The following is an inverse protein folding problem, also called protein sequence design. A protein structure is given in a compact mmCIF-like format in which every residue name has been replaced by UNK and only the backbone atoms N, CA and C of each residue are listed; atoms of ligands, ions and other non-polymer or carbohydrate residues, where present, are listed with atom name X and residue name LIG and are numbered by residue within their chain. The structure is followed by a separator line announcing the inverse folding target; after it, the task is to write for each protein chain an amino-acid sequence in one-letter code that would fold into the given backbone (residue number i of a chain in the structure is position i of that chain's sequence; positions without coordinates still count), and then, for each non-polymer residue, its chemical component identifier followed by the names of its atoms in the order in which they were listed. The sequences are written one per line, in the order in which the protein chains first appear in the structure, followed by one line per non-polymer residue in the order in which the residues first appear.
data_IF_170754223615
#
_entry.id   IF_170754223615
#
_cell.length_a   1.000
_cell.length_b   1.000
_cell.length_c   1.000
_cell.angle_alpha   90.00
_cell.angle_beta   90.00
_cell.angle_gamma   90.00
#
_symmetry.space_group_name_H-M   'P 1'
#
loop_
_entity.id
_entity.type
_entity.pdbx_description
1 polymer ?
#
# COMPACT_ATOMS: atom_id res chain seq x y z
N UNK A 1 19.82 -42.93 -7.70
CA UNK A 1 20.75 -42.28 -9.13
C UNK A 1 20.55 -41.46 -9.84
N UNK A 2 20.32 -39.96 -8.92
CA UNK A 2 19.53 -38.95 -9.17
C UNK A 2 21.22 -37.30 -9.40
N UNK A 3 21.11 -37.43 -10.71
CA UNK A 3 22.28 -36.43 -11.25
C UNK A 3 21.28 -34.96 -11.41
N UNK A 4 21.33 -33.95 -11.85
CA UNK A 4 20.95 -33.20 -12.82
C UNK A 4 19.98 -32.07 -12.03
N UNK A 5 20.30 -31.13 -10.92
CA UNK A 5 19.90 -29.66 -11.37
C UNK A 5 20.67 -29.13 -10.36
N UNK A 6 21.96 -28.60 -10.73
CA UNK A 6 22.71 -28.00 -10.42
C UNK A 6 23.27 -26.69 -11.55
N UNK A 7 22.87 -26.84 -12.33
CA UNK A 7 23.60 -26.35 -13.89
C UNK A 7 22.60 -25.11 -14.42
N UNK A 8 20.74 -24.36 -14.02
CA UNK A 8 20.61 -23.73 -14.12
C UNK A 8 20.72 -22.27 -13.34
N UNK A 9 21.54 -21.83 -12.46
CA UNK A 9 21.60 -20.65 -11.90
C UNK A 9 23.28 -20.08 -12.42
N UNK A 10 23.64 -20.58 -13.32
CA UNK A 10 25.21 -20.22 -13.53
C UNK A 10 24.97 -18.97 -15.11
N UNK A 11 23.97 -20.00 -15.83
CA UNK A 11 23.28 -19.44 -16.89
C UNK A 11 22.82 -17.58 -16.80
N UNK A 12 21.84 -17.78 -15.82
CA UNK A 12 21.15 -16.10 -15.35
C UNK A 12 22.01 -15.31 -16.01
N UNK A 13 23.39 -15.34 -14.75
CA UNK A 13 24.62 -14.17 -14.16
C UNK A 13 25.12 -13.87 -15.77
N UNK A 14 25.14 -14.70 -17.07
CA UNK A 14 25.95 -14.60 -18.03
C UNK A 14 24.91 -13.25 -19.47
N UNK A 15 23.97 -13.67 -19.00
CA UNK A 15 23.10 -12.50 -20.04
C UNK A 15 22.88 -11.53 -19.84
N UNK A 16 22.68 -10.73 -18.33
CA UNK A 16 22.36 -9.65 -17.86
C UNK A 16 23.90 -8.59 -17.90
N UNK A 17 24.76 -9.17 -18.56
CA UNK A 17 26.10 -8.33 -18.90
C UNK A 17 25.79 -7.45 -19.84
N UNK A 18 25.85 -6.43 -20.42
CA UNK A 18 26.19 -5.20 -21.17
C UNK A 18 24.67 -4.89 -21.61
N UNK A 19 24.35 -4.05 -20.65
CA UNK A 19 23.61 -2.52 -21.29
C UNK A 19 24.41 -1.82 -20.16
N UNK A 20 25.62 -1.06 -21.48
CA UNK A 20 26.02 0.03 -21.16
C UNK A 20 25.61 1.28 -21.44
N UNK A 21 25.35 1.92 -20.68
CA UNK A 21 24.89 3.64 -20.62
C UNK A 21 25.62 4.49 -20.09
N UNK A 22 26.86 4.47 -20.68
CA UNK A 22 28.19 5.48 -20.25
C UNK A 22 27.68 6.69 -20.80
N UNK A 23 27.19 7.43 -20.65
CA UNK A 23 26.25 8.44 -21.64
C UNK A 23 26.37 9.83 -20.01
N UNK A 24 27.31 11.00 -20.04
CA UNK A 24 26.94 11.68 -19.03
C UNK A 24 26.12 13.00 -19.47
N UNK A 25 24.97 12.82 -19.21
CA UNK A 25 23.64 13.75 -19.36
C UNK A 25 23.23 14.19 -18.44
N UNK A 26 24.03 15.67 -18.95
CA UNK A 26 23.76 17.02 -18.59
C UNK A 26 22.68 16.81 -19.40
N UNK A 27 21.00 16.93 -18.81
CA UNK A 27 19.93 18.17 -19.72
C UNK A 27 18.72 17.79 -18.35
N UNK A 28 18.57 19.01 -17.54
CA UNK A 28 17.15 18.89 -16.45
C UNK A 28 16.32 18.77 -17.11
N UNK A 29 15.55 17.73 -16.92
CA UNK A 29 14.36 17.43 -16.55
C UNK A 29 13.21 15.78 -17.00
N UNK A 30 13.25 15.25 -15.44
CA UNK A 30 12.50 14.28 -15.75
C UNK A 30 12.15 13.45 -16.70
N UNK A 31 12.18 12.44 -16.60
CA UNK A 31 11.97 10.80 -17.30
C UNK A 31 12.94 9.37 -16.71
N UNK A 32 13.70 10.02 -15.88
CA UNK A 32 14.19 8.19 -15.38
C UNK A 32 12.97 7.64 -14.20
N UNK A 33 12.00 7.06 -14.99
CA UNK A 33 11.46 5.98 -13.79
C UNK A 33 12.59 5.10 -13.77
N UNK A 34 13.24 5.03 -12.09
CA UNK A 34 14.57 4.81 -11.59
C UNK A 34 14.61 2.87 -11.82
N UNK A 35 12.97 2.29 -12.07
CA UNK A 35 12.43 1.12 -11.88
C UNK A 35 12.82 0.24 -13.29
N UNK A 36 13.69 -0.58 -13.59
CA UNK A 36 13.46 -1.35 -14.67
C UNK A 36 12.87 -2.69 -14.40
N UNK A 37 12.12 -2.78 -14.98
CA UNK A 37 11.41 -4.19 -14.59
C UNK A 37 11.74 -5.20 -15.71
N UNK A 38 12.64 -6.16 -15.91
CA UNK A 38 12.75 -7.11 -17.25
C UNK A 38 11.77 -8.03 -16.85
N UNK A 39 11.21 -9.01 -17.89
CA UNK A 39 10.40 -9.87 -18.13
C UNK A 39 10.85 -11.65 -16.71
N UNK A 40 12.32 -11.32 -16.40
CA UNK A 40 12.92 -11.89 -16.00
C UNK A 40 12.74 -12.39 -14.30
N UNK A 41 11.74 -11.05 -14.14
CA UNK A 41 11.82 -10.64 -12.38
C UNK A 41 12.69 -10.31 -11.90
N UNK A 42 13.58 -9.70 -12.38
CA UNK A 42 14.70 -8.29 -11.94
C UNK A 42 14.32 -7.33 -11.45
N UNK A 43 14.43 -6.56 -10.95
CA UNK A 43 13.67 -5.37 -10.26
C UNK A 43 15.33 -4.62 -10.00
N UNK A 44 15.52 -3.53 -10.80
CA UNK A 44 16.51 -2.80 -10.44
C UNK A 44 16.51 -1.19 -10.35
N UNK A 45 16.95 -1.01 -9.16
CA UNK A 45 16.56 0.38 -8.44
C UNK A 45 17.74 0.98 -7.93
N UNK A 46 18.09 2.26 -8.86
CA UNK A 46 19.60 3.42 -8.60
C UNK A 46 19.41 4.25 -7.16
N UNK A 47 20.26 3.76 -5.91
CA UNK A 47 20.64 4.04 -4.99
C UNK A 47 21.05 5.53 -4.74
N UNK A 48 19.89 6.22 -4.19
CA UNK A 48 20.48 7.93 -4.02
C UNK A 48 21.57 7.40 -1.96
N UNK A 49 22.39 8.51 -2.34
CA UNK A 49 22.86 8.98 -0.87
C UNK A 49 22.17 9.90 -0.05
N UNK A 50 22.77 10.48 1.13
CA UNK A 50 22.31 11.28 1.99
C UNK A 50 21.32 12.43 1.58
N UNK A 51 22.21 12.90 0.84
CA UNK A 51 21.37 14.41 -0.08
C UNK A 51 21.18 14.16 -1.56
N UNK A 52 20.05 13.05 -1.63
CA UNK A 52 19.65 12.88 -2.59
C UNK A 52 20.47 12.71 -4.26
N UNK A 53 21.68 11.86 -3.99
CA UNK A 53 22.22 12.42 -5.35
C UNK A 53 22.10 10.66 -5.29
N UNK A 54 22.53 10.66 -6.89
CA UNK A 54 22.28 9.39 -7.27
C UNK A 54 24.26 8.69 -7.04
N UNK A 55 23.88 7.55 -6.44
CA UNK A 55 25.09 6.33 -6.42
C UNK A 55 25.53 6.16 -7.89
N UNK A 56 26.39 4.93 -8.01
CA UNK A 56 27.09 4.17 -8.41
C UNK A 56 26.45 2.97 -8.26
N UNK A 57 25.94 2.63 -6.84
CA UNK A 57 25.15 1.72 -6.15
C UNK A 57 23.40 1.18 -7.21
N UNK A 58 23.36 0.17 -7.02
CA UNK A 58 21.75 -0.29 -7.38
C UNK A 58 21.54 -1.73 -6.16
N UNK A 59 20.34 -1.24 -6.06
CA UNK A 59 19.90 -2.48 -5.43
C UNK A 59 18.89 -3.11 -6.34
N UNK A 60 19.22 -4.31 -6.27
CA UNK A 60 19.03 -5.67 -7.43
C UNK A 60 17.74 -6.46 -6.70
N UNK A 61 16.86 -6.72 -7.09
CA UNK A 61 16.26 -7.70 -6.27
C UNK A 61 15.55 -8.73 -7.39
N UNK A 62 16.00 -9.74 -7.30
CA UNK A 62 15.75 -11.36 -7.71
C UNK A 62 14.72 -11.74 -7.58
N UNK A 63 13.04 -11.91 -7.42
CA UNK A 63 11.74 -12.63 -7.36
C UNK A 63 11.79 -13.82 -8.37
N UNK A 64 12.75 -15.15 -8.11
CA UNK A 64 12.24 -16.11 -8.66
C UNK A 64 10.94 -16.97 -8.79
N UNK A 65 10.19 -17.67 -9.60
CA UNK A 65 9.01 -18.31 -9.35
C UNK A 65 8.69 -19.36 -8.76
N UNK A 66 8.29 -19.10 -8.02
CA UNK A 66 7.71 -19.72 -6.49
C UNK A 66 9.01 -19.95 -5.38
N UNK A 67 10.00 -19.00 -5.11
CA UNK A 67 11.02 -18.73 -4.07
C UNK A 67 11.14 -17.15 -3.15
N UNK A 68 11.50 -17.02 -2.49
CA UNK A 68 11.54 -16.00 -1.65
C UNK A 68 12.51 -14.95 -2.49
N UNK A 69 11.95 -13.77 -2.69
CA UNK A 69 12.87 -12.72 -3.50
C UNK A 69 14.54 -12.51 -2.96
N UNK A 70 15.42 -12.58 -3.58
CA UNK A 70 16.92 -12.37 -3.31
C UNK A 70 17.48 -11.03 -3.67
N UNK A 71 17.98 -10.02 -2.40
CA UNK A 71 18.04 -8.90 -2.46
C UNK A 71 19.73 -8.99 -2.31
N UNK A 72 20.49 -8.04 -3.67
CA UNK A 72 21.59 -7.59 -3.40
C UNK A 72 22.03 -6.70 -3.93
N UNK A 73 23.01 -6.04 -3.37
CA UNK A 73 23.41 -4.63 -3.28
C UNK A 73 24.78 -4.75 -4.65
N UNK A 74 24.74 -4.25 -5.96
CA UNK A 74 25.80 -4.05 -7.09
C UNK A 74 26.59 -2.42 -6.59
N UNK A 75 27.20 -2.86 -6.74
CA UNK A 75 28.59 -1.28 -7.17
C UNK A 75 29.06 -1.80 -8.65
N UNK A 76 29.92 -0.76 -8.78
CA UNK A 76 31.23 -0.75 -9.91
C UNK A 76 32.32 -2.26 -9.92
N UNK A 77 32.70 -2.39 -8.72
CA UNK A 77 33.20 -3.64 -8.68
C UNK A 77 32.91 -4.82 -7.84
N UNK A 78 32.08 -4.51 -7.64
CA UNK A 78 31.48 -5.68 -6.29
C UNK A 78 29.84 -5.82 -6.34
N UNK A 79 29.17 -7.52 -5.66
CA UNK A 79 27.66 -7.34 -5.69
C UNK A 79 27.94 -8.23 -4.00
N UNK A 80 27.04 -7.60 -3.28
CA UNK A 80 26.61 -8.79 -2.34
C UNK A 80 25.58 -8.70 -1.91
N UNK A 81 25.10 -9.84 -1.24
CA UNK A 81 23.59 -10.19 -0.96
C UNK A 81 23.34 -9.21 0.26
N UNK A 82 22.15 -9.07 0.76
CA UNK A 82 21.63 -8.31 1.26
C UNK A 82 21.06 -9.66 2.60
N UNK A 83 21.68 -9.59 4.06
CA UNK A 83 21.26 -10.69 4.73
C UNK A 83 19.98 -10.22 5.30
N UNK A 84 19.75 -9.29 5.98
CA UNK A 84 18.47 -8.80 6.52
C UNK A 84 16.97 -7.97 5.89
N UNK A 85 16.53 -9.08 4.56
CA UNK A 85 15.55 -8.26 3.76
C UNK A 85 14.52 -8.48 4.26
N UNK A 86 13.77 -7.13 4.41
CA UNK A 86 12.41 -6.92 4.79
C UNK A 86 11.77 -8.50 4.66
N UNK A 87 10.44 -8.85 5.73
CA UNK A 87 9.09 -9.54 5.26
C UNK A 87 8.85 -8.76 3.99
N UNK A 88 8.91 -9.67 2.96
CA UNK A 88 7.39 -9.26 2.02
C UNK A 88 7.02 -10.63 1.04
N UNK A 89 5.73 -10.10 0.42
CA UNK A 89 5.16 -11.32 0.23
C UNK A 89 6.27 -11.99 -1.30
N UNK A 90 6.04 -13.31 -2.26
CA UNK A 90 6.98 -13.71 -3.14
C UNK A 90 7.01 -12.97 -4.37
N UNK A 91 5.80 -12.29 -4.87
CA UNK A 91 5.90 -11.49 -5.62
C UNK A 91 5.90 -10.28 -5.31
N UNK A 92 7.28 -9.17 -5.75
CA UNK A 92 7.23 -7.75 -5.83
C UNK A 92 6.58 -6.90 -7.35
N UNK A 93 5.97 -6.22 -7.03
CA UNK A 93 4.77 -5.63 -8.51
C UNK A 93 5.82 -4.45 -8.45
N UNK A 94 6.03 -3.52 -7.33
CA UNK A 94 6.12 -2.35 -7.66
C UNK A 94 7.25 -1.74 -6.45
N UNK A 95 7.90 -0.92 -6.79
CA UNK A 95 9.31 -0.47 -5.85
C UNK A 95 8.78 1.26 -6.19
N UNK A 96 8.95 1.94 -5.04
CA UNK A 96 9.32 3.78 -4.95
C UNK A 96 10.11 3.69 -4.09
N UNK A 97 11.26 4.88 -4.36
CA UNK A 97 12.22 5.38 -3.47
C UNK A 97 11.71 6.83 -3.07
N UNK A 98 11.83 7.61 -2.08
CA UNK A 98 11.54 9.08 -1.55
C UNK A 98 12.91 9.83 -2.76
N UNK A 99 12.48 10.89 -2.53
CA UNK A 99 13.03 11.81 -3.22
C UNK A 99 14.38 11.86 -2.52
N UNK A 100 14.82 12.42 -1.37
CA UNK A 100 16.09 12.04 -0.52
C UNK A 100 16.60 10.86 -0.58
N UNK A 101 15.60 9.61 -1.17
CA UNK A 101 16.37 8.23 -0.48
C UNK A 101 16.70 7.89 0.40
N UNK A 102 16.05 8.34 1.36
CA UNK A 102 15.87 7.78 3.05
C UNK A 102 14.67 6.39 2.99
N UNK A 103 14.11 6.72 2.38
CA UNK A 103 12.35 5.47 2.64
C UNK A 103 12.62 4.93 1.21
N UNK A 104 11.85 3.87 0.89
CA UNK A 104 11.85 2.72 -0.02
C UNK A 104 10.79 2.30 0.22
N UNK A 105 9.56 2.03 -0.55
CA UNK A 105 8.25 1.38 -0.17
C UNK A 105 8.31 -0.20 -1.26
N UNK A 106 7.64 -0.80 -1.38
CA UNK A 106 7.84 -1.86 -1.88
C UNK A 106 6.43 -2.48 -1.39
N UNK A 107 6.09 -2.29 -2.88
CA UNK A 107 4.23 -3.17 -3.09
C UNK A 107 4.76 -4.82 -3.37
N UNK A 108 3.94 -5.80 -2.58
CA UNK A 108 4.23 -6.82 -3.17
C UNK A 108 2.77 -7.97 -3.09
N UNK A 109 2.96 -9.10 -3.43
CA UNK A 109 1.76 -9.78 -3.39
C UNK A 109 2.11 -11.19 -3.02
N UNK A 110 1.22 -11.99 -2.46
CA UNK A 110 1.49 -13.45 -1.87
C UNK A 110 0.05 -13.88 -2.16
N UNK A 111 -0.65 -14.66 -2.31
CA UNK A 111 -1.87 -15.84 -2.55
C UNK A 111 -3.10 -14.45 -3.12
N UNK A 112 -3.07 -13.01 -3.77
CA UNK A 112 -3.84 -12.68 -4.38
C UNK A 112 -3.75 -11.62 -3.10
N UNK A 113 -2.81 -11.11 -1.74
CA UNK A 113 -3.27 -10.66 -0.51
C UNK A 113 -1.86 -9.54 -1.20
N UNK A 114 -2.43 -8.47 -1.18
CA UNK A 114 -1.37 -7.40 -1.65
C UNK A 114 -0.97 -6.42 -0.03
N UNK A 115 0.53 -6.41 -0.30
CA UNK A 115 1.48 -5.87 0.76
C UNK A 115 2.06 -5.17 0.60
N UNK A 116 2.10 -3.31 1.20
CA UNK A 116 2.93 -1.96 1.11
C UNK A 116 4.32 -2.11 2.12
N UNK A 117 5.16 -3.03 2.05
CA UNK A 117 6.25 -2.84 3.04
C UNK A 117 7.25 -1.45 3.04
N UNK A 118 7.00 -0.69 3.52
CA UNK A 118 8.36 1.01 4.04
C UNK A 118 9.32 0.30 5.02
N UNK A 119 10.44 0.85 4.17
CA UNK A 119 11.52 0.62 4.59
C UNK A 119 12.74 1.94 4.61
N UNK A 120 13.28 1.85 5.83
CA UNK A 120 14.63 2.80 6.17
C UNK A 120 15.87 2.10 5.41
N UNK A 121 16.51 2.88 4.09
CA UNK A 121 17.22 2.46 3.21
C UNK A 121 18.58 2.58 3.51
N UNK A 122 18.64 3.58 4.48
CA UNK A 122 20.25 3.17 4.89
C UNK A 122 20.47 2.12 6.38
N UNK A 123 19.52 1.71 7.09
CA UNK A 123 19.38 0.36 7.44
C UNK A 123 19.68 -0.54 6.94
N UNK A 124 19.23 -0.64 5.81
CA UNK A 124 18.61 -1.97 4.45
C UNK A 124 19.97 -1.88 4.20
N UNK A 125 20.77 -0.85 3.65
CA UNK A 125 22.07 -0.90 3.18
C UNK A 125 23.34 -1.47 3.69
N UNK A 126 22.69 -1.06 5.44
CA UNK A 126 24.00 -1.41 6.46
C UNK A 126 23.54 -2.89 7.11
N UNK A 127 22.44 -3.21 6.43
CA UNK A 127 22.32 -4.94 7.21
C UNK A 127 21.40 -4.76 8.31
N UNK A 128 20.72 -4.06 8.81
CA UNK A 128 20.07 -3.25 10.04
C UNK A 128 18.52 -4.36 8.96
N UNK A 129 17.68 -4.39 10.59
CA UNK A 129 16.25 -4.36 10.57
C UNK A 129 15.57 -2.80 9.93
N UNK A 130 15.08 -3.18 8.84
CA UNK A 130 15.00 -1.53 8.23
C UNK A 130 13.32 -1.13 8.14
N UNK A 131 12.30 -2.44 8.31
CA UNK A 131 11.11 -2.01 8.12
C UNK A 131 10.67 -1.36 8.79
N UNK A 132 9.89 -0.38 8.46
CA UNK A 132 9.23 1.21 9.66
C UNK A 132 7.87 0.45 9.34
N UNK A 133 7.70 0.40 8.28
CA UNK A 133 6.00 0.21 8.69
C UNK A 133 5.30 -1.04 7.22
N UNK A 134 4.50 -1.81 7.73
CA UNK A 134 3.45 -2.45 7.13
C UNK A 134 2.23 -1.99 6.83
N UNK A 135 1.22 -1.45 5.77
CA UNK A 135 0.25 -1.39 5.22
C UNK A 135 -0.66 -2.73 4.19
N UNK A 136 -1.39 -3.31 5.25
CA UNK A 136 -1.86 -4.28 5.09
C UNK A 136 -3.62 -4.10 4.33
N UNK A 137 -3.86 -3.63 3.13
CA UNK A 137 -5.22 -3.78 2.83
C UNK A 137 -6.02 -4.75 2.94
N UNK A 138 -6.02 -5.73 2.89
CA UNK A 138 -6.62 -7.05 2.85
C UNK A 138 -7.71 -7.10 4.22
N UNK A 139 -9.13 -7.82 2.98
CA UNK A 139 -9.02 -8.16 1.78
C UNK A 139 -9.10 -7.16 0.35
N UNK A 140 -9.07 -5.99 0.76
CA UNK A 140 -9.08 -4.49 -0.44
C UNK A 140 -8.12 -5.06 -0.92
N UNK A 141 -7.74 -3.87 -1.99
CA UNK A 141 -6.24 -3.41 -3.06
C UNK A 141 -5.95 -2.52 -2.27
N UNK A 142 -4.58 -2.57 -2.70
CA UNK A 142 -3.62 -1.09 -2.18
C UNK A 142 -2.76 -1.18 -3.57
N UNK A 143 -2.14 0.29 -4.14
CA UNK A 143 -1.52 0.72 -5.39
C UNK A 143 -0.57 1.42 -4.79
N UNK A 144 1.40 1.76 -5.31
CA UNK A 144 2.20 2.34 -4.99
C UNK A 144 1.89 3.57 -6.15
N UNK A 145 1.33 4.87 -5.79
CA UNK A 145 1.70 6.09 -6.51
C UNK A 145 2.64 6.89 -6.75
N UNK A 146 3.40 7.48 -6.25
CA UNK A 146 4.48 8.40 -6.13
C UNK A 146 4.93 8.66 -4.75
N UNK A 147 5.98 9.19 -4.20
CA UNK A 147 6.90 10.54 -3.31
C UNK A 147 6.11 11.46 -3.49
N UNK A 148 5.73 12.61 -2.73
CA UNK A 148 6.09 13.94 -2.61
C UNK A 148 6.68 14.63 -1.66
N UNK A 149 7.89 14.79 -2.01
CA UNK A 149 8.83 14.94 -0.71
C UNK A 149 9.45 13.56 0.16
N UNK A 150 8.90 13.34 1.60
CA UNK A 150 8.82 12.42 2.52
C UNK A 150 7.23 11.53 2.54
N UNK A 151 6.72 12.18 1.88
CA UNK A 151 5.54 11.54 1.91
C UNK A 151 5.33 10.60 0.74
N UNK A 152 4.67 9.45 1.34
CA UNK A 152 3.74 8.21 0.26
C UNK A 152 2.80 8.68 0.00
N UNK A 153 2.20 8.55 -1.29
CA UNK A 153 0.97 8.54 -2.11
C UNK A 153 0.60 7.23 -2.32
N UNK A 154 -0.65 6.80 -1.93
CA UNK A 154 -0.56 4.96 -1.97
C UNK A 154 -2.68 5.62 -2.52
N UNK A 155 -2.83 4.84 -3.66
CA UNK A 155 -4.27 4.40 -3.61
C UNK A 155 -4.60 3.42 -2.66
N UNK A 156 -5.97 2.92 -2.21
CA UNK A 156 -6.90 1.94 -1.72
C UNK A 156 -8.11 2.03 -1.95
N UNK A 157 -8.97 0.87 -2.10
CA UNK A 157 -10.31 0.72 -2.32
C UNK A 157 -10.61 0.49 -0.49
N UNK A 158 -9.60 0.48 0.51
CA UNK A 158 -10.37 0.50 1.54
C UNK A 158 -9.83 1.60 2.35
N UNK A 159 -10.39 2.21 3.55
CA UNK A 159 -10.02 2.84 4.40
C UNK A 159 -9.07 3.10 4.99
N UNK A 160 -7.53 3.51 4.86
CA UNK A 160 -6.61 3.18 5.30
C UNK A 160 -6.18 4.07 6.65
N UNK A 161 -7.27 5.16 7.08
CA UNK A 161 -7.15 6.01 8.23
C UNK A 161 -7.47 5.18 9.85
N UNK A 162 -8.17 3.76 9.06
CA UNK A 162 -8.91 3.76 10.33
C UNK A 162 -8.56 1.83 10.31
N UNK A 163 -7.49 1.63 10.75
CA UNK A 163 -6.15 0.63 10.89
C UNK A 163 -7.15 -0.05 12.34
N UNK A 164 -7.22 -1.12 12.36
CA UNK A 164 -7.72 -1.55 14.00
C UNK A 164 -5.85 -1.93 14.88
N UNK A 165 -6.08 -1.96 15.74
CA UNK A 165 -4.71 -2.02 16.72
C UNK A 165 -4.17 -3.27 17.15
N UNK A 166 -5.42 -4.01 16.97
CA UNK A 166 -4.72 -5.55 17.08
C UNK A 166 -3.98 -6.64 16.18
N UNK A 167 -4.25 -5.93 14.68
CA UNK A 167 -3.61 -6.72 13.60
C UNK A 167 -2.95 -5.31 12.43
N UNK A 168 -3.18 -3.88 12.78
CA UNK A 168 -2.68 -3.02 12.08
C UNK A 168 -3.61 -3.00 10.50
N UNK A 169 -4.65 -3.87 10.46
CA UNK A 169 -5.63 -4.13 9.21
C UNK A 169 -6.39 -3.42 9.60
N UNK A 170 -6.88 -2.81 8.17
CA UNK A 170 -8.52 -1.96 7.97
C UNK A 170 -9.73 -3.27 8.03
N UNK A 171 -10.42 -3.02 9.29
CA UNK A 171 -12.43 -3.76 9.22
C UNK A 171 -12.35 -4.02 7.29
N UNK A 172 -12.68 -5.00 7.55
CA UNK A 172 -13.48 -5.65 5.92
C UNK A 172 -14.84 -4.73 5.32
N UNK A 173 -15.52 -4.17 6.92
CA UNK A 173 -16.91 -3.56 6.65
C UNK A 173 -16.41 -2.01 6.17
N UNK A 174 -15.06 -1.56 6.24
CA UNK A 174 -14.77 -0.16 6.21
C UNK A 174 -13.87 0.21 4.36
N UNK A 175 -14.29 -1.41 3.55
CA UNK A 175 -14.11 -1.58 1.91
C UNK A 175 -14.70 -0.23 1.94
N UNK A 176 -14.49 0.75 0.52
CA UNK A 176 -14.64 1.80 -0.30
C UNK A 176 -15.40 1.53 -1.43
N UNK A 177 -16.62 2.37 -1.96
CA UNK A 177 -16.81 1.80 -3.39
C UNK A 177 -16.03 2.61 -4.65
N UNK A 178 -14.82 2.78 -4.66
CA UNK A 178 -13.84 3.33 -5.05
C UNK A 178 -12.63 3.51 -4.89
N UNK A 179 -11.46 3.09 -5.41
CA UNK A 179 -9.57 3.46 -4.85
C UNK A 179 -10.43 5.08 -4.36
N UNK A 180 -9.30 5.15 -3.19
CA UNK A 180 -9.24 7.04 -3.01
C UNK A 180 -7.55 7.08 -3.15
N UNK A 181 -7.14 7.41 -2.78
CA UNK A 181 -6.08 8.10 -2.07
C UNK A 181 -5.91 8.75 -0.92
N UNK A 182 -4.77 7.98 -0.31
CA UNK A 182 -4.34 8.02 1.12
C UNK A 182 -2.30 9.13 0.97
N UNK A 183 -2.25 9.08 2.37
CA UNK A 183 -0.49 10.02 2.28
C UNK A 183 -0.73 9.32 3.48
N UNK A 184 0.61 8.60 3.63
CA UNK A 184 1.21 7.94 4.29
C UNK A 184 2.91 8.64 4.94
N UNK A 185 2.92 8.75 6.21
CA UNK A 185 3.92 9.84 6.81
C UNK A 185 5.31 9.01 7.28
N UNK A 186 6.42 8.57 6.91
CA UNK A 186 7.17 7.59 7.07
C UNK A 186 7.90 7.85 8.10
N UNK A 187 7.75 8.68 8.95
CA UNK A 187 8.18 8.92 10.11
C UNK A 187 7.16 9.23 10.96
N UNK A 188 6.21 9.15 11.05
CA UNK A 188 5.01 9.48 12.12
C UNK A 188 4.53 7.51 12.31
N UNK A 189 4.46 6.85 11.15
CA UNK A 189 3.11 5.81 10.64
C UNK A 189 2.19 6.06 10.19
N UNK A 190 1.34 7.75 10.53
CA UNK A 190 0.40 7.77 10.02
C UNK A 190 -0.13 8.11 8.73
N UNK A 191 -1.07 7.55 8.30
CA UNK A 191 -2.14 7.74 7.33
C UNK A 191 -3.41 8.78 7.21
N UNK A 192 -3.23 10.02 6.48
CA UNK A 192 -4.13 10.47 6.18
C UNK A 192 -5.07 10.50 4.71
N UNK A 193 -6.26 11.04 4.98
CA UNK A 193 -6.63 10.77 4.02
C UNK A 193 -6.41 12.24 3.08
N UNK A 194 -6.00 11.71 1.51
CA UNK A 194 -5.77 12.71 -0.17
C UNK A 194 -6.90 12.63 -0.58
N UNK A 195 -7.86 12.47 -0.51
CA UNK A 195 -9.29 12.51 -0.76
C UNK A 195 -9.95 13.23 -0.04
N UNK A 196 -10.56 14.29 -0.82
CA UNK A 196 -11.74 15.16 0.18
C UNK A 196 -12.69 14.33 0.89
N UNK A 197 -13.14 13.66 -0.16
CA UNK A 197 -14.88 13.16 0.16
C UNK A 197 -14.59 12.07 1.27
N UNK A 198 -13.39 11.43 1.47
CA UNK A 198 -13.39 10.53 2.68
C UNK A 198 -12.35 11.09 3.51
N UNK A 199 -12.87 12.36 3.54
CA UNK A 199 -12.16 13.20 5.33
C UNK A 199 -13.13 12.93 6.15
N UNK A 200 -14.17 12.45 6.01
CA UNK A 200 -15.36 12.34 6.76
C UNK A 200 -15.72 11.03 6.45
N UNK A 201 -15.68 10.08 7.04
CA UNK A 201 -15.77 8.74 6.45
C UNK A 201 -17.39 8.01 6.96
N UNK A 202 -17.86 8.91 8.04
CA UNK A 202 -19.36 8.46 8.18
C UNK A 202 -20.46 9.35 7.35
N UNK A 203 -19.63 10.76 6.57
CA UNK A 203 -20.44 11.34 5.45
C UNK A 203 -20.15 10.83 4.71
N UNK A 204 -18.91 10.25 3.91
CA UNK A 204 -18.73 9.48 2.79
C UNK A 204 -19.85 8.23 2.91
N UNK A 205 -19.97 7.50 3.65
CA UNK A 205 -21.11 5.67 3.77
C UNK A 205 -22.35 6.68 3.66
N UNK A 206 -23.03 7.67 4.27
CA UNK A 206 -24.02 8.12 4.61
C UNK A 206 -24.37 8.75 2.70
N UNK A 207 -23.57 9.28 2.02
CA UNK A 207 -23.90 9.75 0.94
C UNK A 207 -24.26 8.72 -0.13
N UNK A 208 -23.41 8.03 -0.23
CA UNK A 208 -23.30 6.78 -0.99
C UNK A 208 -24.87 6.05 -0.77
N UNK A 209 -25.19 5.72 0.70
CA UNK A 209 -26.27 5.29 1.07
C UNK A 209 -27.45 5.89 0.34
N UNK A 210 -27.49 7.12 0.37
CA UNK A 210 -29.12 7.84 0.33
C UNK A 210 -28.66 8.20 -1.20
N UNK A 211 -27.48 8.36 -2.52
CA UNK A 211 -27.22 9.26 -3.23
C UNK A 211 -27.01 7.82 -4.68
N UNK A 212 -26.05 7.60 -4.17
CA UNK A 212 -25.85 6.50 -5.15
C UNK A 212 -25.11 5.01 -4.68
N UNK A 213 -26.13 4.42 -4.01
CA UNK A 213 -25.97 3.43 -3.28
C UNK A 213 -24.82 2.14 -4.54
N UNK A 214 -24.34 1.32 -3.46
CA UNK A 214 -23.96 0.20 -4.45
C UNK A 214 -25.22 -0.39 -5.46
N UNK A 215 -24.78 -0.70 -6.01
CA UNK A 215 -26.05 -1.98 -7.27
C UNK A 215 -25.56 -3.03 -6.23
N UNK A 216 -24.58 -3.32 -5.56
CA UNK A 216 -24.12 -4.91 -5.27
C UNK A 216 -24.47 -5.10 -4.18
N UNK A 217 -24.28 -4.07 -3.14
CA UNK A 217 -24.89 -4.28 -1.60
C UNK A 217 -25.16 -3.16 -1.10
N UNK A 218 -26.01 -2.85 -0.63
CA UNK A 218 -26.71 -1.42 0.18
C UNK A 218 -26.39 -1.85 1.69
N UNK A 219 -26.05 -3.42 1.78
CA UNK A 219 -25.62 -3.75 3.12
C UNK A 219 -24.00 -3.14 3.34
N UNK A 220 -23.59 -2.76 2.68
CA UNK A 220 -21.95 -2.48 2.86
C UNK A 220 -21.90 -1.21 3.51
N UNK A 221 -22.84 -0.02 3.44
CA UNK A 221 -23.01 1.27 3.24
C UNK A 221 -23.52 1.16 5.04
N UNK A 222 -24.28 0.51 5.29
CA UNK A 222 -24.54 0.12 6.63
C UNK A 222 -24.26 -0.81 7.63
N UNK A 223 -23.22 -1.49 7.47
CA UNK A 223 -21.85 -2.20 8.06
C UNK A 223 -21.02 -1.06 8.12
N UNK A 224 -20.41 -0.58 7.32
CA UNK A 224 -19.13 1.01 7.18
C UNK A 224 -20.13 1.85 8.58
N UNK A 225 -20.97 1.75 8.70
CA UNK A 225 -21.94 2.87 9.56
C UNK A 225 -21.99 2.80 10.81
N UNK A 226 -21.93 1.34 10.96
CA UNK A 226 -22.46 0.40 11.61
C UNK A 226 -21.17 0.23 12.88
N UNK A 227 -19.86 0.32 11.84
CA UNK A 227 -18.43 0.05 12.53
C UNK A 227 -18.10 1.60 13.19
N UNK A 228 -18.45 2.62 12.07
CA UNK A 228 -17.84 4.11 12.68
C UNK A 228 -18.40 4.20 13.91
N UNK A 229 -19.69 3.98 14.27
CA UNK A 229 -20.34 4.52 15.39
C UNK A 229 -20.60 5.97 15.36
N UNK A 230 -20.50 6.29 14.24
CA UNK A 230 -21.12 8.10 14.43
C UNK A 230 -22.12 8.59 14.48
N UNK A 231 -22.82 9.41 15.18
CA UNK A 231 -24.35 9.71 15.26
C UNK A 231 -24.58 10.80 13.81
N UNK A 232 -23.86 11.25 13.16
CA UNK A 232 -24.08 11.89 12.42
C UNK A 232 -24.90 11.25 11.49
N UNK A 233 -24.65 10.29 11.09
CA UNK A 233 -25.47 9.49 9.85
C UNK A 233 -26.46 9.23 10.46
N UNK A 234 -27.44 9.31 11.31
CA UNK A 234 -28.85 9.34 11.54
C UNK A 234 -29.56 9.99 10.98
N UNK A 235 -29.20 11.04 10.56
CA UNK A 235 -30.30 11.65 9.28
C UNK A 235 -30.09 10.79 8.40
N UNK A 236 -29.52 10.69 7.60
CA UNK A 236 -28.73 9.44 6.15
C UNK A 236 -29.71 8.49 6.87
N UNK A 237 -29.60 7.60 8.06
CA UNK A 237 -30.39 6.44 7.66
C UNK A 237 -31.96 6.59 8.12
N UNK A 238 -32.34 7.46 8.84
CA UNK A 238 -34.05 7.70 8.57
C UNK A 238 -34.08 8.49 7.19
N UNK A 239 -33.47 9.09 6.42
CA UNK A 239 -33.73 8.86 4.85
C UNK A 239 -33.72 7.82 4.09
N UNK A 240 -32.66 6.64 4.11
CA UNK A 240 -32.87 5.59 3.69
C UNK A 240 -34.08 4.60 4.13
N UNK A 241 -34.52 4.69 5.53
CA UNK A 241 -36.25 3.88 5.81
C UNK A 241 -37.30 4.56 5.01
N UNK A 242 -37.03 5.15 4.44
CA UNK A 242 -37.92 5.96 2.87
C UNK A 242 -38.25 5.36 1.94
N UNK A 243 -37.04 4.81 1.87
CA UNK A 243 -36.34 4.38 0.30
C UNK A 243 -37.07 2.88 0.28
N UNK A 244 -37.69 2.94 -1.01
CA UNK A 244 -38.20 1.77 -1.62
C UNK A 244 -36.74 0.57 -0.95
N UNK A 245 -35.71 0.71 -1.97
CA UNK A 245 -34.47 -0.55 -1.66
C UNK A 245 -34.17 -0.74 0.01
N UNK A 246 -34.22 0.16 0.81
CA UNK A 246 -33.58 -0.21 2.04
C UNK A 246 -35.21 -0.83 3.05
N UNK A 247 -36.31 -1.47 2.23
CA UNK A 247 -37.31 -1.64 3.12
C UNK A 247 -37.15 -3.14 3.63
N UNK A 248 -36.42 -3.69 2.81
CA UNK A 248 -35.79 -5.48 3.92
C UNK A 248 -34.60 -5.24 5.05
N UNK A 249 -34.12 -4.05 5.01
CA UNK A 249 -33.17 -3.47 5.73
C UNK A 249 -33.74 -2.80 6.89
N UNK A 250 -35.05 -2.55 7.00
CA UNK A 250 -35.34 -1.49 8.05
C UNK A 250 -35.50 -1.86 9.32
N UNK A 251 -35.36 -2.96 9.93
CA UNK A 251 -35.15 -3.39 11.33
C UNK A 251 -33.43 -3.24 11.41
N UNK A 252 -32.55 -3.48 10.68
CA UNK A 252 -31.24 -3.22 10.58
C UNK A 252 -30.51 -1.48 11.49
N UNK A 253 -31.84 -0.89 10.29
CA UNK A 253 -31.58 0.53 10.10
C UNK A 253 -32.14 0.96 11.38
N UNK A 254 -32.47 0.35 11.66
CA UNK A 254 -33.64 1.30 12.84
C UNK A 254 -32.88 1.22 14.32
N UNK A 255 -32.42 -0.87 14.41
CA UNK A 255 -31.49 -0.97 15.40
C UNK A 255 -30.21 -0.19 15.51
N UNK A 256 -29.53 0.31 14.09
CA UNK A 256 -28.39 1.20 14.70
C UNK A 256 -29.00 2.46 14.74
N UNK A 257 -29.84 3.26 14.20
CA UNK A 257 -30.71 4.51 14.51
C UNK A 257 -30.43 4.42 16.47
N UNK A 258 -31.35 3.60 16.88
CA UNK A 258 -30.98 3.55 18.19
C UNK A 258 -29.67 3.24 18.84
N UNK A 259 -28.67 3.01 18.33
CA UNK A 259 -27.24 2.59 19.22
C UNK A 259 -26.92 4.05 18.92
N UNK A 260 -26.77 4.81 17.74
CA UNK A 260 -26.41 5.59 17.79
C UNK A 260 -26.95 7.01 18.56
N UNK A 261 -28.09 7.12 18.28
CA UNK A 261 -28.92 8.42 19.82
C UNK A 261 -28.36 7.78 20.86
N UNK A 262 -28.24 6.58 21.76
CA UNK A 262 -27.89 6.40 22.65
C UNK A 262 -26.36 6.69 23.18
N UNK A 263 -25.38 6.52 22.25
CA UNK A 263 -24.23 6.91 22.05
C UNK A 263 -24.14 8.54 22.57
N UNK A 264 -24.82 9.06 21.07
CA UNK A 264 -25.23 10.69 21.14
C UNK A 264 -25.01 11.54 22.36
N UNK A 265 -26.06 10.75 23.32
CA UNK A 265 -26.74 11.31 24.25
C UNK A 265 -25.66 11.07 25.47
N UNK A 266 -24.77 10.39 25.54
CA UNK A 266 -23.37 9.99 26.41
C UNK A 266 -22.72 10.98 26.11
N UNK A 267 -22.16 11.16 24.99
CA UNK A 267 -20.93 11.82 24.79
C UNK A 267 -21.87 13.78 24.85
N UNK A 268 -22.74 14.25 24.98
CA UNK A 268 -23.13 15.29 25.78
C UNK A 268 -23.05 15.87 27.06
N UNK A 269 -23.14 14.47 28.00
CA UNK A 269 -22.86 15.05 29.54
C UNK A 269 -21.38 15.16 30.14
#
# INVERSE_FOLDING_TARGET
MVIGKRQIVKNLFLTACFIFLSGCFNSKKDLFNNDIFDSSGMITHRIKDKKGCATNKYLLILSPENDEPQWYIRSENNIRRIVNVPATFQYIDKIKASADGKFMAILSYGEGHPLITVIDTEKLLDNEPSVIQEIDPYPGTVDLKHWSNVYLHISSDMLLTHKTDSDGRVPAELMLFSEKEFIFNPWSGEITSGSEDIKDPAQYYSQHLVGNPSEVSPIAELEALAYLKDSDAISYLKKALTMKKYFQHATKIKKLISSLQIKRSHDKK
#
